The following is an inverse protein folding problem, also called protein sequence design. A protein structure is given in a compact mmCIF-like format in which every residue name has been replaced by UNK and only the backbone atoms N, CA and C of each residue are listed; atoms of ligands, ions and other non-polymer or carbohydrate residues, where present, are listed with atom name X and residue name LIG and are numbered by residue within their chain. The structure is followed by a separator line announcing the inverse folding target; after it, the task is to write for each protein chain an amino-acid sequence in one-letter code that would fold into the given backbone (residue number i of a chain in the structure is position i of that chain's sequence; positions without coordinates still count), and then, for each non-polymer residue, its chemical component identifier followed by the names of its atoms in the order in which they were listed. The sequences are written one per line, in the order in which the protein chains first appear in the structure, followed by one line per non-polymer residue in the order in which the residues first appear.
data_IF_976916468069
#
_entry.id   IF_976916468069
#
_cell.length_a   1.000
_cell.length_b   1.000
_cell.length_c   1.000
_cell.angle_alpha   90.00
_cell.angle_beta   90.00
_cell.angle_gamma   90.00
#
_symmetry.space_group_name_H-M   'P 1'
#
loop_
_entity.id
_entity.type
_entity.pdbx_description
1 polymer ?
#
# COMPACT_ATOMS: atom_id res chain seq x y z
N UNK A 1 -9.03 4.19 -18.26
CA UNK A 1 -8.68 2.84 -17.17
C UNK A 1 -10.52 3.12 -16.72
N UNK A 2 -10.81 2.02 -15.90
CA UNK A 2 -12.13 2.28 -15.09
C UNK A 2 -12.14 3.30 -14.23
N UNK A 3 -10.66 3.95 -13.66
CA UNK A 3 -10.61 4.82 -12.48
C UNK A 3 -10.35 6.62 -13.06
N UNK A 4 -9.45 6.03 -14.39
CA UNK A 4 -9.34 7.69 -15.09
C UNK A 4 -9.98 7.69 -16.70
N UNK A 5 -10.76 8.78 -17.03
CA UNK A 5 -11.35 9.12 -18.42
C UNK A 5 -10.14 8.90 -19.39
N UNK A 6 -10.33 8.30 -20.61
CA UNK A 6 -9.20 8.40 -21.75
C UNK A 6 -8.34 9.71 -21.72
N UNK A 7 -9.42 10.83 -21.88
CA UNK A 7 -9.25 12.44 -22.55
C UNK A 7 -7.79 13.12 -21.08
N UNK A 8 -7.85 12.20 -19.71
CA UNK A 8 -6.91 12.86 -18.62
C UNK A 8 -5.74 11.62 -18.90
N UNK A 9 -6.36 10.48 -19.08
CA UNK A 9 -5.11 9.51 -19.13
C UNK A 9 -3.91 9.85 -20.12
N UNK A 10 -4.45 10.44 -21.26
CA UNK A 10 -3.40 10.84 -22.89
C UNK A 10 -2.88 11.85 -22.01
N UNK A 11 -3.44 13.25 -21.37
CA UNK A 11 -2.96 14.38 -20.70
C UNK A 11 -1.52 13.94 -19.79
N UNK A 12 -1.78 12.69 -19.38
CA UNK A 12 -0.91 12.19 -18.32
C UNK A 12 0.21 12.10 -18.55
N UNK A 13 -0.14 10.58 -19.84
CA UNK A 13 1.29 10.52 -20.62
C UNK A 13 2.00 11.30 -21.48
N UNK A 14 1.51 12.61 -22.19
CA UNK A 14 2.03 13.72 -23.08
C UNK A 14 2.78 14.20 -21.59
N UNK A 15 2.34 14.71 -20.54
CA UNK A 15 3.00 15.49 -19.79
C UNK A 15 4.12 14.67 -19.15
N UNK A 16 4.41 13.16 -18.85
CA UNK A 16 5.21 12.53 -18.59
C UNK A 16 6.58 11.90 -19.40
N UNK A 17 6.06 12.20 -20.51
CA UNK A 17 6.81 12.32 -21.94
C UNK A 17 7.65 13.61 -22.23
N UNK A 18 7.14 14.97 -21.73
CA UNK A 18 7.39 15.65 -21.41
C UNK A 18 8.64 16.32 -20.85
N UNK A 19 7.87 15.81 -19.12
CA UNK A 19 9.08 16.08 -18.35
C UNK A 19 9.67 15.26 -18.07
N UNK A 20 10.28 14.11 -19.10
CA UNK A 20 11.11 13.12 -18.56
C UNK A 20 12.53 13.31 -18.16
N UNK A 21 13.00 14.09 -18.34
CA UNK A 21 14.00 14.55 -17.96
C UNK A 21 14.60 15.22 -16.47
N UNK A 22 13.65 16.00 -16.10
CA UNK A 22 13.14 16.78 -15.11
C UNK A 22 12.73 15.71 -13.71
N UNK A 23 11.59 15.00 -14.42
CA UNK A 23 10.46 14.38 -13.06
C UNK A 23 10.03 13.07 -13.77
N UNK A 24 11.17 12.20 -14.05
CA UNK A 24 10.32 11.25 -14.86
C UNK A 24 9.27 10.35 -14.01
N UNK A 25 8.37 9.71 -14.37
CA UNK A 25 7.12 8.69 -14.68
C UNK A 25 7.43 7.48 -14.78
N UNK A 26 6.72 6.77 -13.96
CA UNK A 26 6.80 5.37 -14.23
C UNK A 26 6.00 4.90 -14.17
N UNK A 27 5.53 3.99 -15.43
CA UNK A 27 4.48 2.82 -15.85
C UNK A 27 4.62 1.35 -15.01
N UNK A 28 3.53 1.35 -14.43
CA UNK A 28 3.53 -0.13 -13.73
C UNK A 28 2.27 -0.53 -14.02
N UNK A 29 2.14 -2.26 -14.30
CA UNK A 29 1.14 -2.86 -14.21
C UNK A 29 0.24 -2.31 -12.92
N UNK A 30 -1.03 -2.24 -12.72
CA UNK A 30 -1.60 -1.81 -11.84
C UNK A 30 -2.03 -3.56 -11.43
N UNK A 31 -1.56 -3.35 -9.64
CA UNK A 31 -2.14 -4.90 -9.31
C UNK A 31 -3.01 -4.72 -8.25
N UNK A 32 -3.96 -4.99 -7.66
CA UNK A 32 -5.05 -5.08 -7.09
C UNK A 32 -4.33 -6.18 -5.34
N UNK A 33 -4.49 -5.02 -4.79
CA UNK A 33 -4.15 -5.65 -3.17
C UNK A 33 -5.10 -6.58 -2.83
N UNK A 34 -4.60 -7.74 -2.70
CA UNK A 34 -5.38 -9.04 -1.56
C UNK A 34 -6.24 -8.39 -0.46
N UNK A 35 -7.42 -8.66 -0.36
CA UNK A 35 -7.95 -8.35 1.52
C UNK A 35 -7.66 -9.58 2.11
N UNK A 36 -7.67 -9.33 3.64
CA UNK A 36 -7.74 -9.87 4.50
C UNK A 36 -8.49 -9.18 5.51
N UNK A 37 -8.91 -10.80 6.56
CA UNK A 37 -10.06 -10.36 7.53
C UNK A 37 -8.63 -10.03 8.99
N UNK A 38 -8.67 -9.34 9.78
CA UNK A 38 -8.06 -9.21 10.58
C UNK A 38 -8.24 -8.85 12.12
N UNK A 39 -8.73 -8.64 13.15
CA UNK A 39 -8.95 -8.53 14.19
C UNK A 39 -8.08 -7.09 14.55
N UNK A 40 -8.89 -6.53 15.35
CA UNK A 40 -8.07 -4.75 16.22
C UNK A 40 -9.38 -4.78 17.09
N UNK A 41 -8.37 -4.26 18.05
CA UNK A 41 -9.26 -3.16 19.27
C UNK A 41 -9.81 -2.29 18.94
N UNK A 42 -10.81 -1.79 18.97
CA UNK A 42 -11.89 -0.48 18.91
C UNK A 42 -12.00 0.28 19.89
N UNK A 43 -11.26 1.35 20.35
CA UNK A 43 -11.08 1.74 21.32
C UNK A 43 -12.44 2.74 21.54
N UNK A 44 -13.40 3.02 20.45
CA UNK A 44 -14.23 4.15 20.69
C UNK A 44 -15.10 3.08 21.09
N UNK A 45 -15.52 1.79 20.87
CA UNK A 45 -16.47 0.95 21.65
C UNK A 45 -16.29 0.32 22.40
N UNK A 46 -14.47 0.16 22.74
CA UNK A 46 -13.90 -0.65 23.86
C UNK A 46 -14.57 -2.14 23.79
N UNK A 47 -14.25 -2.79 22.18
CA UNK A 47 -14.56 -4.00 21.47
C UNK A 47 -13.13 -4.28 20.93
N UNK A 48 -13.27 -6.20 20.41
CA UNK A 48 -12.59 -6.49 19.61
C UNK A 48 -13.10 -6.59 17.92
N UNK A 49 -12.69 -5.66 17.24
CA UNK A 49 -13.69 -6.23 15.59
C UNK A 49 -12.69 -6.64 14.57
N UNK A 50 -13.50 -7.08 13.78
CA UNK A 50 -12.98 -7.91 12.44
C UNK A 50 -13.04 -7.02 11.13
N UNK A 51 -11.82 -6.73 10.78
CA UNK A 51 -11.94 -5.69 9.91
C UNK A 51 -11.31 -6.76 8.58
N UNK A 52 -12.13 -6.55 7.67
CA UNK A 52 -11.77 -6.74 6.13
C UNK A 52 -10.84 -5.23 5.47
N UNK A 53 -10.15 -5.65 4.83
CA UNK A 53 -8.54 -4.75 4.43
C UNK A 53 -7.75 -5.04 3.51
N UNK A 54 -6.95 -4.70 2.84
CA UNK A 54 -6.25 -4.65 2.12
C UNK A 54 -4.74 -4.19 3.06
N UNK A 55 -3.87 -5.15 2.68
CA UNK A 55 -2.81 -5.05 3.13
C UNK A 55 -1.52 -4.24 2.65
N UNK A 56 -0.87 -3.61 3.33
CA UNK A 56 0.55 -2.95 2.94
C UNK A 56 1.65 -3.45 3.60
N UNK A 57 2.52 -4.14 3.01
CA UNK A 57 4.11 -4.90 3.78
C UNK A 57 5.08 -3.50 3.31
N UNK A 58 4.99 -3.24 4.77
CA UNK A 58 6.34 -2.05 4.55
C UNK A 58 8.12 -3.35 4.95
N UNK A 59 8.36 -3.87 4.30
CA UNK A 59 9.33 -4.78 4.89
C UNK A 59 11.23 -4.22 5.34
N UNK A 60 11.42 -5.06 6.21
CA UNK A 60 12.81 -4.37 6.63
C UNK A 60 13.86 -4.82 6.64
N UNK A 61 14.69 -4.14 5.71
CA UNK A 61 16.53 -4.89 5.11
C UNK A 61 17.35 -4.24 6.08
N UNK A 62 17.85 -5.43 6.61
CA UNK A 62 19.31 -4.86 7.24
C UNK A 62 20.76 -5.56 6.18
N UNK A 63 21.90 -5.06 6.44
CA UNK A 63 22.74 -5.42 6.35
C UNK A 63 23.56 -5.84 6.92
N UNK A 64 23.68 -7.35 7.19
CA UNK A 64 24.40 -8.02 8.16
C UNK A 64 25.59 -8.03 7.14
N UNK A 65 27.64 -8.74 7.52
CA UNK A 65 28.46 -8.90 6.98
C UNK A 65 28.58 -8.84 5.60
N UNK A 66 28.22 -8.05 4.76
CA UNK A 66 28.23 -8.29 3.11
C UNK A 66 26.90 -8.94 2.38
N UNK A 67 25.90 -9.39 3.26
CA UNK A 67 24.46 -9.56 2.96
C UNK A 67 23.20 -8.56 3.38
N UNK A 68 22.04 -8.63 2.42
CA UNK A 68 21.02 -7.74 2.82
C UNK A 68 20.16 -9.02 3.58
N UNK A 69 19.27 -8.73 4.33
CA UNK A 69 18.60 -9.60 5.21
C UNK A 69 17.51 -9.18 5.70
N UNK A 70 15.88 -9.41 5.53
CA UNK A 70 14.86 -9.03 5.38
C UNK A 70 14.92 -9.63 6.97
N UNK A 71 14.47 -8.72 8.29
CA UNK A 71 14.03 -8.64 9.56
C UNK A 71 13.21 -8.68 9.99
N UNK A 72 11.97 -8.22 8.96
CA UNK A 72 10.64 -8.02 9.36
C UNK A 72 10.06 -7.35 8.09
N UNK A 73 8.73 -7.00 8.85
CA UNK A 73 7.61 -6.14 8.21
C UNK A 73 6.46 -5.31 8.95
N UNK A 74 6.29 -4.43 8.58
CA UNK A 74 5.14 -3.83 9.38
C UNK A 74 3.70 -4.13 8.15
N UNK A 75 2.91 -4.14 8.65
CA UNK A 75 1.58 -4.37 8.10
C UNK A 75 1.00 -3.60 8.42
N UNK A 76 0.29 -2.95 7.71
CA UNK A 76 -0.80 -1.79 7.63
C UNK A 76 -2.29 -2.18 6.86
N UNK A 77 -2.82 -2.53 7.39
CA UNK A 77 -4.15 -2.90 6.83
C UNK A 77 -5.36 -1.87 6.94
N UNK A 78 -5.45 -1.44 5.68
CA UNK A 78 -6.20 -0.40 5.09
C UNK A 78 -7.99 -0.83 4.79
N UNK A 79 -8.86 0.01 5.63
CA UNK A 79 -10.57 -0.74 5.05
C UNK A 79 -10.54 -1.09 3.84
N UNK A 80 -11.81 -2.12 3.66
CA UNK A 80 -11.72 -2.92 1.89
C UNK A 80 -12.22 -1.94 0.66
N UNK A 81 -13.15 -0.39 1.79
CA UNK A 81 -13.54 0.67 0.67
C UNK A 81 -12.68 1.38 0.21
N UNK A 82 -11.34 1.30 0.69
CA UNK A 82 -10.10 2.55 0.19
C UNK A 82 -9.36 1.74 -0.57
N UNK A 83 -9.57 2.61 -1.76
CA UNK A 83 -8.82 2.79 -2.80
C UNK A 83 -7.49 2.92 -3.26
N UNK A 84 -6.76 3.41 -2.47
CA UNK A 84 -5.68 3.97 -1.94
C UNK A 84 -4.69 3.59 -1.15
N UNK A 85 -3.75 3.26 -0.66
CA UNK A 85 -3.32 2.90 0.79
C UNK A 85 -2.06 3.76 0.97
N UNK A 86 -2.59 4.43 1.78
CA UNK A 86 -1.52 6.02 1.73
C UNK A 86 -1.48 5.84 3.46
N UNK A 87 -1.25 7.33 4.42
CA UNK A 87 -1.07 7.44 5.49
C UNK A 87 -2.69 7.74 5.84
N UNK A 88 -3.14 6.89 6.71
CA UNK A 88 -4.76 6.35 6.87
C UNK A 88 -4.67 6.71 8.17
N UNK A 89 -5.12 7.32 8.83
CA UNK A 89 -5.92 7.23 10.50
C UNK A 89 -6.90 5.69 10.36
N UNK A 90 -7.39 5.40 9.93
CA UNK A 90 -8.70 4.13 9.72
C UNK A 90 -7.77 3.14 9.77
N UNK A 91 -6.79 3.11 8.81
CA UNK A 91 -5.71 1.74 9.24
C UNK A 91 -5.12 1.07 10.13
N UNK A 92 -5.22 0.03 10.44
CA UNK A 92 -4.55 -0.82 11.42
C UNK A 92 -3.28 -1.15 11.24
N UNK A 93 -2.68 -1.01 12.16
CA UNK A 93 -1.30 -1.48 12.11
C UNK A 93 -0.90 -2.97 13.23
N UNK A 94 -0.54 -3.54 12.31
CA UNK A 94 -0.26 -5.38 12.42
C UNK A 94 1.35 -5.77 12.99
N UNK A 95 1.52 -6.45 13.58
CA UNK A 95 3.00 -7.21 13.75
C UNK A 95 2.74 -8.53 12.57
N UNK A 96 3.96 -8.35 12.06
CA UNK A 96 4.15 -9.48 10.84
C UNK A 96 5.20 -10.47 11.33
N UNK A 97 5.45 -11.68 10.87
CA UNK A 97 6.29 -12.51 11.17
C UNK A 97 7.36 -13.08 9.74
N UNK A 98 8.49 -13.01 9.80
CA UNK A 98 8.91 -13.96 8.61
C UNK A 98 9.06 -15.64 8.93
N UNK A 99 8.33 -16.07 7.82
CA UNK A 99 8.42 -18.05 8.12
C UNK A 99 9.45 -18.60 7.21
#
# INVERSE_FOLDING_TARGET
GADLPHAEWEKRMNHALETFDSSPTIMQRFQKGSLFDHQYWDPDSNELKTMKGRVRLCPYYFVEPGRVRLRGALATIAPADKKFVHGMSDAILVPSKIQ
#
